data_IF_070752531310
#
_entry.id   IF_070752531310
#
_cell.length_a   1.000
_cell.length_b   1.000
_cell.length_c   1.000
_cell.angle_alpha   90.00
_cell.angle_beta   90.00
_cell.angle_gamma   90.00
#
_symmetry.space_group_name_H-M   'P 1'
#
loop_
_entity.id
_entity.type
_entity.pdbx_description
1 polymer ?
#
# COMPACT_ATOMS: atom_id res chain seq x y z
N UNK A 1 25.61 -7.40 16.45
CA UNK A 1 23.94 -7.95 16.23
C UNK A 1 23.30 -6.06 15.61
N UNK A 2 23.95 -4.97 15.32
CA UNK A 2 23.55 -3.73 15.34
C UNK A 2 23.31 -3.21 13.92
N UNK A 3 24.39 -3.68 12.81
CA UNK A 3 24.25 -3.01 11.39
C UNK A 3 22.91 -3.48 10.51
N UNK A 4 22.06 -4.47 10.71
CA UNK A 4 21.58 -4.85 9.72
C UNK A 4 20.25 -4.26 10.11
N UNK A 5 19.70 -3.84 11.19
CA UNK A 5 18.57 -3.31 11.70
C UNK A 5 18.68 -1.38 10.56
N UNK A 6 19.75 -1.10 10.75
CA UNK A 6 20.29 0.59 10.33
C UNK A 6 19.96 0.45 8.32
N UNK A 7 20.56 -0.75 8.11
CA UNK A 7 20.04 -1.07 6.47
C UNK A 7 18.72 -1.05 6.04
N UNK A 8 17.93 -1.88 7.06
CA UNK A 8 17.07 -2.17 6.94
C UNK A 8 15.57 -0.77 6.71
N UNK A 9 15.88 -0.24 8.23
CA UNK A 9 15.53 1.35 7.84
C UNK A 9 15.73 2.61 6.71
N UNK A 10 16.66 2.58 6.72
CA UNK A 10 17.16 3.25 5.54
C UNK A 10 16.29 3.18 3.96
N UNK A 11 16.23 1.73 3.87
CA UNK A 11 15.69 0.98 2.65
C UNK A 11 14.14 1.69 2.97
N UNK A 12 13.77 0.98 3.78
CA UNK A 12 11.96 1.62 4.33
C UNK A 12 11.70 2.99 4.00
N UNK A 13 12.84 3.73 4.63
CA UNK A 13 12.94 5.31 4.30
C UNK A 13 12.75 5.88 2.74
N UNK A 14 13.49 5.25 2.18
CA UNK A 14 13.78 5.37 0.42
C UNK A 14 12.54 5.31 -0.43
N UNK A 15 11.76 4.00 0.38
CA UNK A 15 10.55 3.23 -0.65
C UNK A 15 9.63 4.42 -0.35
N UNK A 16 8.97 4.68 1.09
CA UNK A 16 8.49 5.85 1.69
C UNK A 16 8.62 6.82 0.83
N UNK A 17 9.68 7.25 0.48
CA UNK A 17 9.79 9.27 -0.76
C UNK A 17 9.58 8.65 -1.40
N UNK A 18 9.82 7.74 -2.10
CA UNK A 18 9.13 7.14 -3.33
C UNK A 18 7.99 6.70 -3.53
N UNK A 19 7.64 6.44 -2.96
CA UNK A 19 5.93 6.35 -2.77
C UNK A 19 5.08 7.74 -2.64
N UNK A 20 6.02 8.90 -1.79
CA UNK A 20 5.57 10.04 -1.37
C UNK A 20 5.52 11.13 -3.08
N UNK A 21 6.63 10.58 -3.45
CA UNK A 21 6.79 11.29 -5.30
C UNK A 21 5.76 11.34 -5.61
N UNK A 22 5.81 9.62 -6.12
CA UNK A 22 4.69 9.07 -7.34
C UNK A 22 2.84 10.14 -6.80
N UNK A 23 2.98 9.79 -5.56
CA UNK A 23 1.29 9.95 -5.04
C UNK A 23 1.46 11.46 -5.35
N UNK A 24 2.47 12.26 -4.44
CA UNK A 24 2.29 13.98 -4.72
C UNK A 24 2.05 14.51 -6.65
N UNK A 25 2.72 13.47 -7.48
CA UNK A 25 2.78 13.77 -8.73
C UNK A 25 0.92 13.05 -9.30
N UNK A 26 0.22 12.53 -8.81
CA UNK A 26 -0.85 12.33 -9.27
C UNK A 26 -2.02 13.22 -9.28
N UNK A 27 -2.52 13.39 -10.52
CA UNK A 27 -3.45 14.34 -10.47
C UNK A 27 -4.62 13.50 -10.52
N UNK A 28 -5.38 12.14 -11.12
CA UNK A 28 -6.67 11.37 -11.29
C UNK A 28 -6.38 11.24 -9.82
N UNK A 29 -7.88 11.46 -9.21
CA UNK A 29 -8.03 11.57 -7.73
C UNK A 29 -8.21 9.96 -7.53
N UNK A 30 -8.84 8.96 -8.42
CA UNK A 30 -8.93 7.61 -8.55
C UNK A 30 -7.90 7.12 -7.99
N UNK A 31 -7.14 7.27 -9.56
CA UNK A 31 -5.52 6.55 -9.20
C UNK A 31 -4.64 7.14 -8.33
N UNK A 32 -5.05 8.23 -7.41
CA UNK A 32 -4.21 8.55 -6.53
C UNK A 32 -4.47 7.45 -5.02
N UNK A 33 -5.86 7.44 -4.70
CA UNK A 33 -6.68 6.92 -4.28
C UNK A 33 -5.94 5.22 -4.21
N UNK A 34 -6.24 4.66 -5.40
CA UNK A 34 -5.47 3.30 -5.32
C UNK A 34 -3.95 2.78 -5.43
N UNK A 35 -3.35 3.83 -5.79
CA UNK A 35 -1.84 4.09 -5.35
C UNK A 35 -1.48 4.07 -3.88
N UNK A 36 -2.08 5.19 -3.52
CA UNK A 36 -2.50 5.16 -2.06
C UNK A 36 -2.42 4.02 -0.95
N UNK A 37 -3.64 3.49 -1.54
CA UNK A 37 -4.41 1.64 -0.71
C UNK A 37 -2.94 0.64 -1.01
N UNK A 38 -2.55 0.67 -2.07
CA UNK A 38 -1.56 -0.36 -2.20
C UNK A 38 -0.38 -0.20 -2.45
N UNK A 39 0.45 1.28 -1.84
CA UNK A 39 1.28 1.84 -0.75
C UNK A 39 1.50 1.02 0.22
N UNK A 40 0.29 1.71 1.21
CA UNK A 40 0.02 1.52 2.14
C UNK A 40 -0.03 0.22 2.68
N UNK A 41 -0.72 -0.80 1.68
CA UNK A 41 -0.70 -2.13 2.43
C UNK A 41 0.58 -2.98 1.87
N UNK A 42 1.13 -2.09 1.29
CA UNK A 42 2.79 -3.09 0.96
C UNK A 42 3.88 -2.40 2.46
N UNK A 43 3.81 -1.52 2.52
CA UNK A 43 4.12 -0.91 3.71
C UNK A 43 4.16 -1.58 5.06
N UNK A 44 2.70 -1.84 5.44
CA UNK A 44 2.56 -2.63 6.28
C UNK A 44 2.17 -3.97 6.69
N UNK A 45 2.61 -4.57 5.09
CA UNK A 45 2.42 -6.25 4.91
C UNK A 45 0.74 -6.57 5.47
N UNK A 46 0.13 -5.47 4.73
CA UNK A 46 -1.66 -6.12 5.20
C UNK A 46 -2.39 -6.60 3.84
N UNK A 47 -2.74 -7.73 4.26
CA UNK A 47 -3.73 -8.43 3.04
C UNK A 47 -4.55 -7.71 2.63
N UNK A 48 -5.49 -6.75 2.91
CA UNK A 48 -6.60 -5.66 2.20
C UNK A 48 -6.01 -4.61 2.80
N UNK A 49 -6.63 -3.65 2.27
CA UNK A 49 -7.15 -2.05 2.98
C UNK A 49 -8.31 -1.89 2.30
N UNK A 50 -9.02 -1.17 3.12
CA UNK A 50 -10.07 -0.07 3.00
C UNK A 50 -10.18 1.43 2.95
N UNK A 51 -10.91 2.40 2.03
CA UNK A 51 -10.55 3.79 1.95
C UNK A 51 -11.98 4.92 2.25
N UNK A 52 -12.19 5.65 2.99
CA UNK A 52 -13.11 6.44 3.56
C UNK A 52 -12.96 7.39 3.20
N UNK A 53 -13.61 7.90 2.27
CA UNK A 53 -13.85 9.20 1.78
C UNK A 53 -15.37 10.47 3.03
N UNK A 54 -14.86 11.29 3.21
CA UNK A 54 -16.31 11.79 3.93
C UNK A 54 -16.05 13.34 3.22
N UNK A 55 -17.32 13.58 2.10
CA UNK A 55 -17.96 14.80 2.09
C UNK A 55 -18.81 15.45 2.95
N UNK A 56 -18.09 16.72 3.45
CA UNK A 56 -18.20 17.16 4.61
C UNK A 56 -19.66 18.53 4.31
N UNK A 57 -20.08 18.71 3.14
CA UNK A 57 -21.40 19.46 2.52
C UNK A 57 -22.42 18.63 2.50
N UNK A 58 -21.93 17.52 2.03
CA UNK A 58 -23.51 16.45 1.89
C UNK A 58 -23.60 15.43 3.36
N UNK A 59 -22.69 15.69 4.46
CA UNK A 59 -22.50 14.90 5.39
C UNK A 59 -22.62 13.54 5.33
N UNK A 60 -21.59 13.24 4.20
CA UNK A 60 -22.42 11.30 3.66
C UNK A 60 -20.33 10.86 3.60
N UNK A 61 -20.27 9.70 4.04
CA UNK A 61 -19.04 9.04 3.97
C UNK A 61 -19.20 8.01 2.65
N UNK A 62 -18.04 7.90 1.63
CA UNK A 62 -18.39 7.30 0.64
C UNK A 62 -17.09 6.17 1.10
N UNK A 63 -17.43 5.00 0.78
CA UNK A 63 -16.59 3.42 0.94
C UNK A 63 -15.50 3.45 -0.48
N UNK A 64 -14.51 3.21 -0.86
CA UNK A 64 -14.21 3.11 -1.85
C UNK A 64 -13.06 1.50 -1.30
N UNK A 65 -13.58 0.70 -1.98
CA UNK A 65 -12.72 -0.59 -1.28
C UNK A 65 -12.41 -1.22 -2.78
N UNK A 66 -10.60 -0.67 -2.42
CA UNK A 66 -9.92 -1.57 -3.78
C UNK A 66 -9.25 -3.21 -3.67
N UNK A 67 -9.79 -4.11 -3.99
CA UNK A 67 -10.12 -5.49 -3.05
C UNK A 67 -8.61 -5.68 -4.75
N UNK A 68 -7.62 -6.40 -3.99
CA UNK A 68 -6.82 -7.23 -5.03
C UNK A 68 -6.38 -8.42 -4.31
N UNK A 69 -6.45 -10.05 -4.24
CA UNK A 69 -6.07 -10.56 -3.75
C UNK A 69 -6.27 -11.86 -4.77
N UNK A 70 -5.07 -12.52 -4.99
CA UNK A 70 -4.78 -13.88 -5.64
C UNK A 70 -3.60 -14.69 -4.67
N UNK A 71 -3.62 -15.14 -3.75
CA UNK A 71 -2.70 -16.02 -3.01
C UNK A 71 -2.22 -17.17 -3.90
N UNK A 72 -2.26 -17.63 -4.74
CA UNK A 72 -1.84 -19.17 -5.45
C UNK A 72 -0.95 -18.56 -5.95
N UNK A 73 0.24 -18.27 -5.81
CA UNK A 73 1.61 -18.87 -6.56
C UNK A 73 2.94 -18.87 -5.27
N UNK A 74 2.70 -18.48 -4.37
CA UNK A 74 3.93 -18.46 -3.50
C UNK A 74 4.05 -19.75 -2.71
N UNK A 75 3.13 -20.58 -2.20
CA UNK A 75 3.42 -21.99 -1.80
C UNK A 75 3.54 -23.44 -2.71
N UNK A 76 3.44 -23.26 -3.77
CA UNK A 76 3.62 -24.25 -5.22
C UNK A 76 4.73 -25.06 -5.09
N UNK A 77 5.90 -23.83 -4.83
CA UNK A 77 7.52 -24.44 -4.57
C UNK A 77 8.20 -24.92 -3.38
N UNK A 78 7.37 -25.60 -2.68
CA UNK A 78 8.08 -26.13 -1.28
C UNK A 78 7.22 -27.63 -1.19
N UNK A 79 6.59 -28.31 -2.55
CA UNK A 79 5.95 -29.01 -2.21
C UNK A 79 6.68 -29.93 -3.35
N UNK A 80 7.59 -30.25 -3.79
CA UNK A 80 8.61 -30.66 -4.31
C UNK A 80 10.45 -30.50 -4.07
N UNK A 81 10.26 -30.97 -2.67
CA UNK A 81 11.91 -31.39 -2.39
C UNK A 81 11.65 -32.85 -0.91
#
# INVERSE_FOLDING_TARGET
MGGESYGSDITRIRQLNEIGIALSSERNHDALLENLLTSARELTQADAGTLYTFDASKQQLSLQSYKTIHWTYALGDLANR
#
